data_IF_787525931485
#
_entry.id   IF_787525931485
#
_cell.length_a   1.000
_cell.length_b   1.000
_cell.length_c   1.000
_cell.angle_alpha   90.00
_cell.angle_beta   90.00
_cell.angle_gamma   90.00
#
_symmetry.space_group_name_H-M   'P 1'
#
loop_
_entity.id
_entity.type
_entity.pdbx_description
1 polymer ?
#
# COMPACT_ATOMS: atom_id res chain seq x y z
N UNK A 1 6.73 -13.37 -9.67
CA UNK A 1 6.77 -12.40 -11.07
C UNK A 1 6.30 -10.87 -9.88
N UNK A 2 8.13 -10.02 -9.97
CA UNK A 2 8.03 -8.92 -9.11
C UNK A 2 6.93 -8.00 -9.03
N UNK A 3 5.94 -7.32 -8.55
CA UNK A 3 5.16 -6.38 -8.55
C UNK A 3 5.54 -5.15 -9.15
N UNK A 4 5.53 -4.35 -10.26
CA UNK A 4 5.62 -3.02 -10.32
C UNK A 4 5.51 -2.27 -9.60
N UNK A 5 6.25 -1.61 -8.92
CA UNK A 5 6.61 -0.23 -7.78
C UNK A 5 5.21 0.15 -7.65
N UNK A 6 4.61 0.50 -6.92
CA UNK A 6 3.15 1.73 -6.62
C UNK A 6 3.56 2.95 -7.23
N UNK A 7 2.41 4.02 -7.49
CA UNK A 7 2.81 5.01 -7.71
C UNK A 7 2.04 6.01 -6.86
N UNK A 8 1.93 7.40 -6.58
CA UNK A 8 1.41 8.35 -6.30
C UNK A 8 0.00 8.36 -6.99
N UNK A 9 -1.14 8.43 -5.80
CA UNK A 9 -2.63 8.32 -6.94
C UNK A 9 -2.98 6.75 -7.25
N UNK A 10 -1.72 5.64 -6.83
CA UNK A 10 -2.61 4.15 -7.11
C UNK A 10 -3.59 3.86 -5.59
N UNK A 11 -4.15 3.50 -5.76
CA UNK A 11 -5.12 2.69 -4.87
C UNK A 11 -4.87 1.38 -4.24
N UNK A 12 -4.53 1.09 -3.23
CA UNK A 12 -4.21 -0.40 -2.56
C UNK A 12 -5.11 -0.47 -1.75
N UNK A 13 -5.10 -2.10 -1.25
CA UNK A 13 -5.75 -2.88 0.04
C UNK A 13 -4.02 -3.63 0.87
N UNK A 14 -4.66 -3.24 2.01
CA UNK A 14 -3.13 -3.95 2.61
C UNK A 14 -3.69 -4.94 3.74
N UNK A 15 -3.01 -5.65 3.63
CA UNK A 15 -2.86 -6.74 4.62
C UNK A 15 -3.43 -6.27 5.84
N UNK A 16 -4.15 -7.14 7.09
CA UNK A 16 -3.67 -6.81 8.50
C UNK A 16 -2.92 -6.49 8.86
N UNK A 17 -3.35 -5.83 9.65
CA UNK A 17 -1.95 -4.96 10.98
C UNK A 17 -1.20 -6.43 11.96
N UNK A 18 -0.61 -5.64 12.75
CA UNK A 18 0.17 -6.65 13.36
C UNK A 18 -0.69 -7.09 14.32
N UNK A 19 -1.93 -6.34 14.56
CA UNK A 19 -2.65 -7.00 16.12
C UNK A 19 -3.88 -7.92 15.09
N UNK A 20 -3.87 -8.09 14.11
CA UNK A 20 -4.36 -8.76 13.05
C UNK A 20 -6.07 -8.16 12.99
N UNK A 21 -6.19 -6.96 13.33
CA UNK A 21 -7.18 -6.39 12.72
C UNK A 21 -7.29 -5.74 11.33
N UNK A 22 -8.64 -5.58 10.55
CA UNK A 22 -8.68 -5.76 8.83
C UNK A 22 -8.19 -4.06 8.87
N UNK A 23 -7.43 -3.83 7.93
CA UNK A 23 -7.30 -2.63 7.36
C UNK A 23 -8.21 -2.11 6.35
N UNK A 24 -9.52 -1.82 6.44
CA UNK A 24 -10.33 -1.38 5.85
C UNK A 24 -10.32 -0.29 4.76
N UNK A 25 -9.78 -0.52 3.49
CA UNK A 25 -9.20 -0.26 2.27
C UNK A 25 -10.48 0.84 1.57
N UNK A 26 -10.56 1.58 0.65
CA UNK A 26 -8.94 1.63 -0.43
C UNK A 26 -8.11 2.37 0.38
N UNK A 27 -6.31 2.42 0.32
CA UNK A 27 -5.63 3.60 0.35
C UNK A 27 -5.20 3.64 -0.72
N UNK A 28 -4.64 5.31 -0.16
CA UNK A 28 -4.48 5.99 -2.12
C UNK A 28 -2.79 6.31 -1.31
N UNK A 29 -1.82 5.44 -2.40
CA UNK A 29 -0.06 6.03 -2.25
C UNK A 29 -0.22 7.90 -2.29
N UNK A 30 0.34 8.04 -1.10
CA UNK A 30 0.52 9.50 -1.42
C UNK A 30 1.78 9.95 -1.74
N UNK A 31 2.96 9.07 -1.02
CA UNK A 31 4.05 9.33 -1.49
C UNK A 31 4.78 7.71 -1.71
N UNK A 32 6.16 7.67 -2.50
CA UNK A 32 7.00 6.66 -1.92
C UNK A 32 8.28 7.20 -1.51
N UNK A 33 8.61 6.60 -0.71
CA UNK A 33 9.92 7.10 0.13
C UNK A 33 11.17 6.04 0.12
N UNK A 34 12.06 6.74 0.04
CA UNK A 34 13.80 6.44 -0.52
C UNK A 34 14.09 4.98 0.08
N UNK A 35 14.35 4.00 -0.47
CA UNK A 35 14.29 2.81 0.01
C UNK A 35 16.08 2.92 0.99
N UNK A 36 15.12 2.49 1.70
CA UNK A 36 16.25 1.79 3.34
C UNK A 36 16.87 0.48 2.65
N UNK A 37 18.23 1.18 3.58
CA UNK A 37 19.52 0.11 3.50
C UNK A 37 19.38 -1.16 3.29
N UNK A 38 17.96 -1.72 3.59
CA UNK A 38 17.08 -3.28 3.71
C UNK A 38 16.99 -3.51 1.89
N UNK A 39 17.01 -2.44 1.18
CA UNK A 39 16.32 -2.14 -0.28
C UNK A 39 14.96 -2.55 -0.90
N UNK A 40 13.81 -2.67 0.70
CA UNK A 40 13.09 -2.66 0.60
C UNK A 40 12.49 -1.02 0.56
N UNK A 41 10.85 -1.06 -0.70
CA UNK A 41 10.22 0.14 -1.36
C UNK A 41 8.98 0.33 0.51
N UNK A 42 9.60 1.46 0.89
CA UNK A 42 8.37 2.02 1.55
C UNK A 42 7.30 2.79 0.82
N UNK A 43 6.14 2.76 1.58
CA UNK A 43 5.44 3.87 0.69
C UNK A 43 4.85 4.68 1.90
N UNK A 44 3.88 5.87 1.57
CA UNK A 44 2.97 6.73 2.56
C UNK A 44 1.68 6.38 1.77
N UNK A 45 1.07 5.85 2.19
CA UNK A 45 -0.39 5.96 2.45
C UNK A 45 -1.82 6.81 2.95
N UNK A 46 -2.62 6.85 2.40
CA UNK A 46 -3.83 7.80 3.36
C UNK A 46 -4.83 7.05 3.04
N UNK A 47 -5.60 6.51 3.96
CA UNK A 47 -6.73 5.50 4.21
C UNK A 47 -8.30 6.29 4.18
N UNK A 48 -9.16 5.98 4.17
CA UNK A 48 -10.34 6.56 3.91
C UNK A 48 -10.72 7.71 5.36
N UNK A 49 -9.87 7.15 6.45
CA UNK A 49 -10.13 7.94 7.81
C UNK A 49 -9.22 9.49 7.47
N UNK A 50 -8.93 9.40 6.33
CA UNK A 50 -7.76 10.58 6.29
C UNK A 50 -6.86 10.42 6.95
N UNK A 51 -6.00 9.42 6.93
CA UNK A 51 -4.87 9.55 8.28
C UNK A 51 -3.96 8.69 7.63
N UNK A 52 -2.68 9.64 7.35
CA UNK A 52 -1.60 8.51 6.71
C UNK A 52 -0.64 8.15 7.28
N UNK A 53 -0.39 6.47 6.80
CA UNK A 53 0.61 5.60 7.43
C UNK A 53 1.98 5.03 6.08
N UNK A 54 2.74 5.19 6.98
CA UNK A 54 3.80 4.21 6.62
C UNK A 54 3.58 2.78 6.58
N UNK A 55 4.16 2.24 5.24
CA UNK A 55 3.93 1.15 4.61
C UNK A 55 5.00 0.40 4.48
N UNK A 56 5.51 -0.92 4.31
CA UNK A 56 6.65 -1.43 3.28
C UNK A 56 5.53 -2.22 2.32
N UNK A 57 6.24 -2.66 1.26
CA UNK A 57 5.71 -3.16 -0.14
C UNK A 57 5.01 -4.33 0.54
N UNK A 58 5.80 -5.63 1.52
CA UNK A 58 4.73 -6.55 1.61
C UNK A 58 3.43 -6.52 2.32
N UNK A 59 3.12 -5.47 3.02
CA UNK A 59 1.84 -5.24 3.26
C UNK A 59 0.94 -4.84 2.45
N UNK A 60 1.29 -4.63 1.62
CA UNK A 60 0.03 -4.60 0.12
C UNK A 60 -0.15 -5.81 -0.75
N UNK A 61 -2.04 -5.77 -0.12
CA UNK A 61 -2.47 -7.47 -0.75
C UNK A 61 -2.67 -7.08 -2.33
N UNK A 62 -3.38 -6.06 -2.57
CA UNK A 62 -3.66 -5.97 -3.90
C UNK A 62 -3.54 -4.67 -4.92
N UNK A 63 -3.56 -4.41 -5.91
CA UNK A 63 -3.83 -2.88 -6.37
C UNK A 63 -5.37 -3.11 -6.34
N UNK A 64 -6.20 -2.20 -5.70
CA UNK A 64 -7.71 -1.90 -5.58
C UNK A 64 -8.33 -1.68 -6.67
N UNK A 65 -7.49 -1.94 -8.44
CA UNK A 65 -8.31 -1.75 -9.36
C UNK A 65 -7.57 -3.13 -10.53
N UNK A 66 -6.82 -3.66 -9.90
CA UNK A 66 -6.50 -5.24 -10.27
C UNK A 66 -7.71 -6.14 -10.16
N UNK A 67 -8.91 -5.80 -9.99
CA UNK A 67 -10.38 -6.39 -9.85
C UNK A 67 -11.39 -5.99 -10.95
N UNK A 68 -10.84 -4.95 -11.76
CA UNK A 68 -12.10 -4.60 -13.34
C UNK A 68 -11.07 -5.67 -14.48
N UNK A 69 -10.72 -6.69 -14.49
CA UNK A 69 -10.46 -7.65 -15.72
C UNK A 69 -11.51 -8.02 -15.94
N UNK A 70 -12.69 -8.30 -16.94
CA UNK A 70 -13.45 -8.80 -17.98
C UNK A 70 -13.42 -10.41 -17.56
#
# INVERSE_FOLDING_TARGET
MARPPYKPGDLVELTRDFANQPRVGPFEITRLMPARDNREAQYRVRGPDGRERAIDHHEIEAAAGDGAKD
#
